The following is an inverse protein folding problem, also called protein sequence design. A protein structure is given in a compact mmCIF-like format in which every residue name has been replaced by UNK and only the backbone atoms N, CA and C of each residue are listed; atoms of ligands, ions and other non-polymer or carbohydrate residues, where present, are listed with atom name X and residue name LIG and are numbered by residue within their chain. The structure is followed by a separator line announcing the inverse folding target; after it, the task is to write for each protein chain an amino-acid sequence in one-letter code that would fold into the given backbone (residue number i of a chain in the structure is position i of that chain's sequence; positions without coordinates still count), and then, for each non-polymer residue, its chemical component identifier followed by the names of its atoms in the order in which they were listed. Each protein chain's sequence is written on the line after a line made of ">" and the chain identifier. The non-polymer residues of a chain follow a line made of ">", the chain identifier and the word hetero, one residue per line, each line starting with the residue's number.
data_IF_494825817801
#
_entry.id   IF_494825817801
#
_cell.length_a   1.000
_cell.length_b   1.000
_cell.length_c   1.000
_cell.angle_alpha   90.00
_cell.angle_beta   90.00
_cell.angle_gamma   90.00
#
_symmetry.space_group_name_H-M   'P 1'
#
loop_
_entity.id
_entity.type
_entity.pdbx_description
1 polymer ?
#
# COMPACT_ATOMS: atom_id res chain seq x y z
N UNK A 1 10.32 18.22 -7.64
CA UNK A 1 9.40 16.90 -8.15
C UNK A 1 9.86 15.74 -8.15
N UNK A 2 11.38 15.74 -8.67
CA UNK A 2 11.97 13.99 -8.97
C UNK A 2 11.85 13.78 -7.36
N UNK A 3 12.53 14.92 -6.22
CA UNK A 3 13.12 14.14 -5.42
C UNK A 3 11.70 13.73 -3.92
N UNK A 4 10.26 13.95 -4.80
CA UNK A 4 9.44 13.74 -3.81
C UNK A 4 8.52 11.86 -4.58
N UNK A 5 9.64 12.15 -5.82
CA UNK A 5 9.10 10.58 -5.91
C UNK A 5 10.22 8.93 -5.46
N UNK A 6 11.24 10.03 -5.25
CA UNK A 6 12.36 9.07 -4.27
C UNK A 6 11.64 9.43 -3.20
N UNK A 7 11.50 9.96 -2.39
CA UNK A 7 11.25 10.06 -1.11
C UNK A 7 9.90 9.16 -0.64
N UNK A 8 9.02 9.60 -1.89
CA UNK A 8 7.76 8.35 -1.40
C UNK A 8 8.50 6.79 -2.12
N UNK A 9 8.87 6.82 -2.64
CA UNK A 9 9.65 5.29 -2.70
C UNK A 9 10.31 4.62 -1.82
N UNK A 10 10.76 5.96 -1.07
CA UNK A 10 11.62 5.09 0.21
C UNK A 10 10.66 4.96 0.80
N UNK A 11 10.14 5.61 1.27
CA UNK A 11 8.41 5.28 2.02
C UNK A 11 7.58 4.43 2.53
N UNK A 12 7.46 4.00 0.93
CA UNK A 12 6.51 2.75 0.84
C UNK A 12 7.59 1.71 1.00
N UNK A 13 8.52 1.81 0.61
CA UNK A 13 9.46 0.47 1.23
C UNK A 13 9.98 0.31 2.31
N UNK A 14 10.20 1.23 3.17
CA UNK A 14 10.39 1.41 4.81
C UNK A 14 8.48 0.80 5.53
N UNK A 15 7.66 1.18 4.63
CA UNK A 15 6.70 0.43 4.71
C UNK A 15 6.21 -1.13 4.61
N UNK A 16 6.67 -1.29 3.80
CA UNK A 16 6.98 -2.83 3.64
C UNK A 16 7.90 -3.64 3.88
N UNK A 17 8.98 -2.81 4.47
CA UNK A 17 9.99 -3.53 5.30
C UNK A 17 9.19 -3.74 6.79
N UNK A 18 8.71 -2.62 7.41
CA UNK A 18 7.78 -2.66 8.57
C UNK A 18 6.85 -4.00 8.79
N UNK A 19 5.90 -3.53 7.52
CA UNK A 19 4.97 -4.89 7.29
C UNK A 19 5.40 -6.21 7.48
N UNK A 20 6.43 -6.70 7.13
CA UNK A 20 7.35 -7.98 6.76
C UNK A 20 8.04 -8.54 8.22
N UNK A 21 8.28 -6.93 9.45
CA UNK A 21 9.36 -7.15 10.25
C UNK A 21 8.08 -7.03 11.17
N UNK A 22 6.93 -6.44 11.03
CA UNK A 22 6.06 -6.14 12.26
C UNK A 22 5.16 -7.25 12.49
N UNK A 23 4.43 -8.29 11.39
CA UNK A 23 4.31 -9.18 11.66
C UNK A 23 5.07 -10.63 12.74
N UNK A 24 4.04 -11.57 13.53
CA UNK A 24 4.33 -12.68 13.99
C UNK A 24 4.98 -13.43 13.17
N UNK A 25 6.33 -14.00 13.43
CA UNK A 25 7.05 -15.24 12.77
C UNK A 25 6.48 -16.31 12.78
N UNK A 26 5.09 -16.62 13.62
CA UNK A 26 4.34 -17.91 14.04
C UNK A 26 3.92 -18.89 12.62
N UNK A 27 4.57 -19.64 12.49
CA UNK A 27 3.57 -20.51 10.70
C UNK A 27 2.39 -19.69 10.69
N UNK A 28 1.17 -19.68 11.18
CA UNK A 28 0.39 -19.06 10.97
C UNK A 28 0.00 -17.45 9.66
N UNK A 29 1.19 -16.75 10.26
CA UNK A 29 1.31 -15.59 9.52
C UNK A 29 2.43 -15.74 8.72
N UNK A 30 2.83 -16.94 8.40
CA UNK A 30 4.12 -16.94 7.14
C UNK A 30 3.46 -16.84 5.90
N UNK A 31 2.31 -17.01 5.87
CA UNK A 31 1.54 -16.98 4.39
C UNK A 31 1.45 -14.98 4.23
N UNK A 32 0.94 -14.57 5.23
CA UNK A 32 0.74 -13.33 4.61
C UNK A 32 1.95 -12.33 4.72
N UNK A 33 3.31 -12.56 6.03
CA UNK A 33 4.76 -12.41 5.49
C UNK A 33 4.56 -12.29 3.71
N UNK A 34 5.14 -13.72 3.79
CA UNK A 34 5.56 -14.35 2.17
C UNK A 34 4.51 -13.12 1.40
N UNK A 35 3.52 -13.20 1.48
CA UNK A 35 2.65 -12.07 0.37
C UNK A 35 2.82 -10.56 0.23
N UNK A 36 3.33 -10.26 1.21
CA UNK A 36 4.68 -8.88 1.75
C UNK A 36 5.66 -8.92 1.16
N UNK A 37 6.26 -9.82 1.03
CA UNK A 37 7.42 -9.96 0.15
C UNK A 37 7.32 -9.69 -1.06
N UNK A 38 6.27 -10.82 -2.20
CA UNK A 38 6.10 -10.55 -3.17
C UNK A 38 5.19 -9.30 -3.60
N UNK A 39 4.95 -8.37 -2.45
CA UNK A 39 4.45 -7.45 -3.04
C UNK A 39 5.59 -6.36 -3.15
N UNK A 40 5.70 -5.99 -1.95
CA UNK A 40 7.62 -5.68 -2.15
C UNK A 40 8.51 -5.39 -3.07
N UNK A 41 8.26 -6.76 -3.85
CA UNK A 41 9.21 -7.39 -4.58
C UNK A 41 8.83 -6.61 -5.99
N UNK A 42 7.52 -6.89 -6.33
CA UNK A 42 6.63 -6.11 -7.67
C UNK A 42 6.70 -4.58 -7.65
N UNK A 43 6.74 -4.19 -6.34
CA UNK A 43 6.83 -3.02 -6.15
C UNK A 43 8.17 -2.20 -6.19
N UNK A 44 9.56 -3.31 -6.15
CA UNK A 44 10.85 -3.23 -6.78
C UNK A 44 11.48 -2.83 -7.71
N UNK A 45 10.25 -4.00 -8.46
CA UNK A 45 10.45 -3.96 -10.17
C UNK A 45 9.84 -2.60 -10.61
N UNK A 46 8.64 -2.46 -10.27
CA UNK A 46 8.34 -1.06 -10.95
C UNK A 46 8.59 0.01 -10.43
N UNK A 47 9.43 0.21 -9.16
CA UNK A 47 10.20 1.64 -9.29
C UNK A 47 11.41 1.86 -10.19
N UNK A 48 11.83 0.20 -10.17
CA UNK A 48 13.57 0.19 -11.07
C UNK A 48 13.05 0.34 -12.91
N UNK A 49 12.14 0.32 -13.00
CA UNK A 49 11.38 0.22 -14.46
C UNK A 49 11.00 2.18 -14.70
N UNK A 50 10.27 2.63 -13.92
CA UNK A 50 10.11 4.19 -13.74
C UNK A 50 9.53 4.59 -12.67
N UNK A 51 10.64 5.20 -11.81
CA UNK A 51 10.63 5.97 -10.73
C UNK A 51 9.13 6.92 -10.42
N UNK A 52 8.35 7.20 -11.10
CA UNK A 52 7.14 7.72 -11.19
C UNK A 52 6.06 6.85 -11.12
N UNK A 53 6.30 5.68 -11.60
CA UNK A 53 5.11 4.40 -11.89
C UNK A 53 4.47 3.88 -10.29
N UNK A 54 5.14 3.93 -9.29
CA UNK A 54 4.56 3.65 -7.40
C UNK A 54 3.91 4.65 -7.30
N UNK A 55 3.65 5.53 -7.37
CA UNK A 55 3.23 6.87 -7.20
C UNK A 55 1.99 7.37 -7.79
N UNK A 56 2.16 6.74 -9.28
CA UNK A 56 0.88 6.99 -9.92
C UNK A 56 0.00 5.88 -9.73
N UNK A 57 0.29 4.81 -9.61
CA UNK A 57 -0.57 3.35 -9.30
C UNK A 57 -1.27 3.67 -8.32
N UNK A 58 -0.39 4.11 -7.03
CA UNK A 58 -0.74 4.15 -5.52
C UNK A 58 -2.06 5.72 -5.48
N UNK A 59 -1.79 6.46 -6.43
CA UNK A 59 -2.81 8.22 -6.30
C UNK A 59 -4.24 7.05 -6.99
N UNK A 60 -4.12 6.27 -8.69
CA UNK A 60 -5.12 6.14 -9.09
C UNK A 60 -6.07 4.95 -8.68
N UNK A 61 -5.36 4.31 -7.69
CA UNK A 61 -6.46 3.37 -7.37
C UNK A 61 -6.23 3.35 -5.59
N UNK A 62 -5.88 4.00 -4.94
CA UNK A 62 -5.86 4.15 -3.03
C UNK A 62 -6.33 5.55 -3.13
N UNK A 63 -5.65 6.82 -3.51
CA UNK A 63 -6.33 7.90 -3.32
C UNK A 63 -7.72 8.24 -4.25
N UNK A 64 -7.80 8.16 -4.96
CA UNK A 64 -8.99 8.33 -6.25
C UNK A 64 -10.29 7.67 -5.09
N UNK A 65 -9.98 6.32 -4.80
CA UNK A 65 -10.81 5.99 -4.34
C UNK A 65 -10.90 5.83 -2.50
N UNK A 66 -10.25 5.74 -1.51
CA UNK A 66 -10.13 5.38 -0.66
C UNK A 66 -9.75 7.03 0.61
N UNK A 67 -8.94 8.08 -0.41
CA UNK A 67 -8.71 9.49 0.23
C UNK A 67 -9.48 9.41 1.52
N UNK A 68 -10.91 9.52 1.39
CA UNK A 68 -11.97 10.15 2.79
C UNK A 68 -11.77 9.22 3.70
N UNK A 69 -11.52 7.73 3.86
CA UNK A 69 -11.31 6.56 4.49
C UNK A 69 -10.11 6.45 5.14
N UNK A 70 -8.91 7.03 4.12
CA UNK A 70 -7.41 7.19 4.98
C UNK A 70 -7.39 8.18 6.09
N UNK A 71 -7.90 9.10 5.59
CA UNK A 71 -7.96 10.58 6.38
C UNK A 71 -8.65 9.85 7.88
N UNK A 72 -9.80 9.63 7.75
CA UNK A 72 -10.79 9.40 8.84
C UNK A 72 -10.34 7.72 9.52
N UNK A 73 -9.59 6.94 9.57
CA UNK A 73 -8.99 5.76 9.68
C UNK A 73 -10.43 4.75 9.53
N UNK A 74 -11.02 5.13 8.88
CA UNK A 74 -11.97 4.46 8.42
C UNK A 74 -11.64 2.44 7.59
N UNK A 75 -11.92 2.16 8.60
CA UNK A 75 -11.29 0.17 8.15
C UNK A 75 -12.67 -0.30 7.29
N UNK A 76 -13.57 0.78 6.72
CA UNK A 76 -14.96 -0.30 6.52
C UNK A 76 -14.25 -0.42 4.67
N UNK A 77 -13.32 0.52 4.38
CA UNK A 77 -12.74 0.37 2.78
C UNK A 77 -11.81 -0.75 2.91
N UNK A 78 -11.37 -1.82 4.03
CA UNK A 78 -10.50 -3.07 4.01
C UNK A 78 -11.91 -4.02 3.85
N UNK A 79 -12.94 -3.83 4.00
CA UNK A 79 -14.29 -4.71 4.39
C UNK A 79 -15.13 -5.14 3.33
N UNK A 80 -15.25 -4.18 2.64
CA UNK A 80 -16.07 -4.07 1.47
C UNK A 80 -15.33 -4.79 0.51
N UNK A 81 -16.44 -5.67 -0.06
CA UNK A 81 -16.36 -6.52 -1.57
C UNK A 81 -16.31 -5.56 -2.45
N UNK A 82 -15.03 -5.78 -3.13
CA UNK A 82 -15.06 -4.98 -4.30
C UNK A 82 -16.18 -4.92 -5.53
N UNK A 83 -17.10 -3.99 -5.76
CA UNK A 83 -17.22 -3.32 -7.34
C UNK A 83 -16.13 -2.42 -7.45
N UNK A 84 -15.26 -3.16 -8.71
CA UNK A 84 -14.78 -2.65 -9.35
C UNK A 84 -15.12 -3.12 -10.92
N UNK A 85 -15.38 -2.10 -11.80
CA UNK A 85 -15.13 -2.89 -13.25
C UNK A 85 -14.23 -2.69 -13.85
N UNK A 86 -13.87 -3.78 -14.85
CA UNK A 86 -12.06 -3.88 -14.99
C UNK A 86 -12.08 -3.31 -16.35
N UNK A 87 -10.82 -2.94 -16.44
CA UNK A 87 -10.51 -2.71 -17.93
C UNK A 87 -8.71 -2.86 -18.00
N UNK A 88 -7.82 -2.76 -17.24
CA UNK A 88 -6.61 -3.21 -17.42
C UNK A 88 -5.81 -4.10 -16.67
N UNK A 89 -5.04 -5.06 -17.48
CA UNK A 89 -3.92 -6.27 -16.59
C UNK A 89 -3.01 -5.86 -15.91
N UNK A 90 -2.69 -4.24 -15.51
CA UNK A 90 -1.56 -3.78 -14.35
C UNK A 90 -2.11 -3.79 -13.24
N UNK A 91 -3.10 -3.91 -12.99
CA UNK A 91 -5.09 -3.61 -11.59
C UNK A 91 -4.69 -4.98 -10.70
N UNK A 92 -4.26 -6.02 -11.70
CA UNK A 92 -4.58 -7.17 -11.10
C UNK A 92 -3.21 -7.11 -9.95
N UNK A 93 -2.18 -7.23 -10.00
CA UNK A 93 -1.02 -6.90 -8.86
C UNK A 93 -1.75 -5.74 -8.15
N UNK A 94 -1.95 -5.13 -7.72
CA UNK A 94 -1.96 -4.23 -6.89
C UNK A 94 -3.27 -4.55 -6.00
N UNK A 95 -4.51 -5.26 -7.13
CA UNK A 95 -5.20 -5.59 -6.17
C UNK A 95 -5.39 -6.80 -5.25
N UNK A 96 -4.86 -7.34 -5.53
CA UNK A 96 -3.97 -8.50 -5.01
C UNK A 96 -3.28 -7.97 -3.40
N UNK A 97 -2.32 -6.35 -3.87
CA UNK A 97 -2.05 -5.99 -3.23
C UNK A 97 -3.02 -5.53 -1.50
N UNK A 98 -4.39 -5.05 -1.94
CA UNK A 98 -5.13 -4.58 -0.89
C UNK A 98 -5.95 -5.64 -0.93
N UNK A 99 -6.27 -7.00 -1.52
CA UNK A 99 -6.84 -7.50 -0.32
C UNK A 99 -5.98 -8.71 0.29
N UNK A 100 -4.91 -8.70 0.11
CA UNK A 100 -3.57 -9.28 1.00
C UNK A 100 -3.43 -8.76 2.06
N UNK A 101 -3.15 -7.00 2.13
CA UNK A 101 -3.31 -5.76 3.57
C UNK A 101 -4.73 -6.37 4.21
N UNK A 102 -6.23 -6.10 3.51
CA UNK A 102 -7.19 -6.98 4.49
C UNK A 102 -7.24 -8.17 5.14
N UNK A 103 -6.41 -9.24 4.45
CA UNK A 103 -6.20 -10.76 5.16
C UNK A 103 -5.53 -10.31 5.88
N UNK A 104 -4.73 -9.52 5.95
CA UNK A 104 -3.29 -9.48 6.92
C UNK A 104 -4.29 -8.58 8.06
N UNK A 105 -4.82 -7.64 7.62
CA UNK A 105 -5.68 -6.68 8.68
C UNK A 105 -6.59 -7.39 9.92
N UNK A 106 -7.46 -7.82 9.52
CA UNK A 106 -8.53 -8.82 10.19
C UNK A 106 -7.13 -9.57 11.67
N UNK A 107 -6.15 -9.65 11.02
CA UNK A 107 -5.20 -10.60 12.48
C UNK A 107 -4.17 -9.79 12.98
N UNK A 108 -4.21 -8.45 12.53
CA UNK A 108 -3.51 -7.45 13.31
C UNK A 108 -4.08 -6.75 14.58
N UNK A 109 -3.03 -6.36 15.44
CA UNK A 109 -3.19 -5.34 16.78
C UNK A 109 -2.99 -4.14 16.37
N UNK A 110 -3.92 -3.81 17.16
CA UNK A 110 -4.42 -2.20 17.29
C UNK A 110 -2.82 -1.18 17.02
N UNK A 111 -1.74 -1.63 17.63
CA UNK A 111 -0.45 -1.10 17.53
C UNK A 111 0.12 -1.07 15.50
N UNK A 112 -0.12 -2.39 15.57
CA UNK A 112 0.44 -2.33 14.37
C UNK A 112 -0.52 -1.64 12.72
N UNK A 113 -1.60 -1.93 13.28
CA UNK A 113 -3.04 -0.87 12.31
C UNK A 113 -2.27 0.37 12.71
N UNK A 114 -2.01 1.24 13.76
CA UNK A 114 -1.86 2.58 13.42
C UNK A 114 -0.43 2.68 13.30
N UNK A 115 0.50 1.75 12.79
CA UNK A 115 1.55 1.83 12.12
C UNK A 115 0.93 2.23 10.55
N UNK A 116 0.36 1.55 9.99
CA UNK A 116 -0.35 1.32 8.31
C UNK A 116 -0.67 2.66 8.61
N UNK A 117 -1.88 3.30 9.16
CA UNK A 117 -2.21 4.35 9.07
C UNK A 117 -1.50 5.17 8.86
N UNK A 118 -0.80 5.73 10.28
CA UNK A 118 0.03 6.24 9.51
C UNK A 118 1.55 7.00 7.85
N UNK A 119 1.57 5.58 7.75
CA UNK A 119 2.12 5.47 6.36
C UNK A 119 1.01 5.47 5.34
N UNK A 120 -0.33 5.07 5.49
CA UNK A 120 -0.79 5.64 3.93
C UNK A 120 -1.24 6.97 4.25
N UNK A 121 -1.51 7.95 5.44
CA UNK A 121 -1.42 9.42 5.39
C UNK A 121 -0.20 9.98 4.99
N UNK A 122 1.14 9.42 5.09
CA UNK A 122 1.91 9.94 4.80
C UNK A 122 2.44 9.88 3.03
N UNK A 123 1.93 8.79 2.86
CA UNK A 123 1.88 8.19 1.62
C UNK A 123 1.01 9.04 0.50
N UNK A 124 0.33 9.75 0.96
CA UNK A 124 -1.12 10.32 0.38
C UNK A 124 -1.03 11.97 0.70
N UNK A 125 0.24 12.30 1.64
CA UNK A 125 0.77 13.67 1.33
C UNK A 125 1.32 14.04 0.17
N UNK A 126 2.81 12.22 0.20
CA UNK A 126 3.74 12.58 -0.81
C UNK A 126 3.24 12.39 -2.00
N UNK A 127 2.22 12.03 -2.27
CA UNK A 127 1.88 11.93 -3.49
C UNK A 127 1.13 13.40 -3.98
N UNK A 128 0.47 13.67 -2.72
CA UNK A 128 0.14 15.32 -3.36
C UNK A 128 1.52 16.08 -3.83
N UNK A 129 2.41 15.92 -3.10
CA UNK A 129 3.64 16.46 -3.87
C UNK A 129 4.50 16.13 -4.48
N UNK A 130 4.50 14.96 -5.50
CA UNK A 130 4.54 14.75 -6.31
C UNK A 130 3.78 15.34 -7.54
N UNK A 131 2.88 15.92 -7.08
CA UNK A 131 2.01 16.27 -8.74
C UNK A 131 2.14 18.52 -8.15
N UNK A 132 2.46 18.87 -7.44
CA UNK A 132 3.01 20.18 -7.23
C UNK A 132 3.32 20.51 -8.38
N UNK A 133 3.30 21.64 -8.91
CA UNK A 133 4.03 22.06 -10.04
C UNK A 133 5.36 23.08 -9.70
#
# INVERSE_FOLDING_TARGET
>A
MEAYFTIFNQKADEFFKDLIDGFPKTPEYNVVVGEFRTLRSGFTLLKNMDNKQPQRIFRDYIIETYRDKIANEDESFFLSKNDFEITSRRKEYWMDFIDKIKMAWAKMDDENKKIIWKYFRLLVALSDKCEEK
#
